data_IF_469672777328
#
_entry.id   IF_469672777328
#
_cell.length_a   1.000
_cell.length_b   1.000
_cell.length_c   1.000
_cell.angle_alpha   90.00
_cell.angle_beta   90.00
_cell.angle_gamma   90.00
#
_symmetry.space_group_name_H-M   'P 1'
#
loop_
_entity.id
_entity.type
_entity.pdbx_description
1 polymer ?
#
# COMPACT_ATOMS: atom_id res chain seq x y z
N UNK A 1 22.45 7.64 16.79
CA UNK A 1 23.22 9.09 17.60
C UNK A 1 22.64 9.71 19.22
N UNK A 2 22.76 9.91 19.96
CA UNK A 2 22.08 9.99 21.04
C UNK A 2 21.40 11.38 20.55
N UNK A 3 19.83 11.47 20.69
CA UNK A 3 19.11 12.65 20.73
C UNK A 3 17.93 12.23 19.86
N UNK A 4 18.10 11.12 18.80
CA UNK A 4 17.05 11.15 17.49
C UNK A 4 15.77 10.78 18.23
N UNK A 5 14.96 11.02 17.74
CA UNK A 5 13.36 10.64 18.33
C UNK A 5 13.68 9.10 17.90
N UNK A 6 13.15 8.22 18.79
CA UNK A 6 12.61 6.58 18.59
C UNK A 6 11.44 6.90 17.79
N UNK A 7 11.03 7.01 16.39
CA UNK A 7 10.02 6.85 15.85
C UNK A 7 9.00 5.21 16.41
N UNK A 8 8.06 5.61 17.01
CA UNK A 8 7.42 4.09 17.45
C UNK A 8 7.26 3.22 16.93
N UNK A 9 7.23 3.34 15.45
CA UNK A 9 6.71 2.54 14.60
C UNK A 9 7.84 1.76 13.12
N UNK A 10 8.72 2.48 13.33
CA UNK A 10 10.25 2.47 12.54
C UNK A 10 10.35 1.10 12.86
N UNK A 11 11.14 -0.05 11.79
CA UNK A 11 11.89 -1.08 12.33
C UNK A 11 10.89 -1.96 13.10
N UNK A 12 9.50 -2.09 13.43
CA UNK A 12 8.50 -2.72 13.73
C UNK A 12 7.64 -3.63 12.99
N UNK A 13 7.00 -4.45 13.66
CA UNK A 13 6.32 -5.60 12.71
C UNK A 13 4.84 -4.82 12.29
N UNK A 14 4.45 -3.55 12.87
CA UNK A 14 2.96 -2.77 12.77
C UNK A 14 3.34 -2.38 11.36
N UNK A 15 1.90 -2.18 10.43
CA UNK A 15 2.12 -1.21 9.01
C UNK A 15 0.70 -1.01 9.31
N UNK A 16 0.05 -0.08 8.83
CA UNK A 16 -1.07 0.74 8.28
C UNK A 16 -1.70 0.38 7.04
N UNK A 17 -2.75 -0.87 6.54
CA UNK A 17 -3.43 -1.12 5.38
C UNK A 17 -4.41 -0.24 5.25
N UNK A 18 -4.47 0.40 3.97
CA UNK A 18 -5.24 1.20 3.16
C UNK A 18 -5.76 1.13 1.76
N UNK A 19 -7.27 0.00 2.10
CA UNK A 19 -7.74 -0.59 0.67
C UNK A 19 -8.72 0.72 0.26
N UNK A 20 -8.56 0.69 -1.39
CA UNK A 20 -9.12 1.49 -2.02
C UNK A 20 -9.98 0.91 -3.14
N UNK A 21 -10.71 1.35 -3.65
CA UNK A 21 -12.00 1.43 -4.95
C UNK A 21 -10.85 1.06 -6.05
N UNK A 22 -9.99 1.71 -6.66
CA UNK A 22 -9.07 1.59 -7.75
C UNK A 22 -7.68 1.65 -7.54
N UNK A 23 -7.25 0.97 -8.52
CA UNK A 23 -5.98 1.13 -8.75
C UNK A 23 -5.51 2.53 -8.88
N UNK A 24 -6.26 3.37 -9.72
CA UNK A 24 -5.25 4.69 -9.83
C UNK A 24 -5.36 5.70 -8.59
N UNK A 25 -6.45 5.51 -7.83
CA UNK A 25 -6.77 6.50 -6.02
C UNK A 25 -5.58 5.78 -6.08
N UNK A 26 -4.94 4.95 -5.39
CA UNK A 26 -4.14 4.22 -5.01
C UNK A 26 -2.64 4.90 -5.14
N UNK A 27 -2.28 4.71 -6.57
CA UNK A 27 -1.33 5.22 -7.26
C UNK A 27 -0.89 6.87 -7.17
N UNK A 28 -1.85 7.30 -7.06
CA UNK A 28 -1.94 9.16 -7.03
C UNK A 28 -1.78 9.19 -5.24
N UNK A 29 -1.73 8.34 -4.30
CA UNK A 29 -1.95 8.78 -2.90
C UNK A 29 -0.14 8.31 -2.64
N UNK A 30 0.28 6.94 -3.53
CA UNK A 30 1.43 6.76 -3.26
C UNK A 30 2.69 7.47 -3.81
N UNK A 31 2.15 8.30 -4.75
CA UNK A 31 3.01 9.05 -5.26
C UNK A 31 3.01 10.44 -4.64
N UNK A 32 2.15 11.34 -3.97
CA UNK A 32 1.88 12.35 -2.70
C UNK A 32 2.87 11.59 -1.82
N UNK A 33 2.41 10.45 -1.19
CA UNK A 33 3.82 9.94 -0.29
C UNK A 33 5.50 10.24 -0.16
N UNK A 34 5.17 9.99 -1.75
CA UNK A 34 6.75 9.88 -2.03
C UNK A 34 7.37 11.07 -2.32
N UNK A 35 6.41 12.18 -2.99
CA UNK A 35 6.50 13.16 -2.99
C UNK A 35 6.94 14.53 -2.17
N UNK A 36 6.14 14.10 -1.10
CA UNK A 36 6.30 14.50 0.17
C UNK A 36 7.63 13.47 1.24
N UNK A 37 8.09 13.25 0.73
CA UNK A 37 9.93 12.19 1.14
C UNK A 37 9.38 11.37 1.64
N UNK A 38 8.36 10.10 1.46
CA UNK A 38 7.95 8.98 2.02
C UNK A 38 9.07 8.17 0.41
N UNK A 39 8.98 6.65 1.09
CA UNK A 39 9.86 5.88 -0.13
C UNK A 39 8.79 4.68 -0.03
N UNK A 40 8.86 4.14 -1.20
CA UNK A 40 8.23 2.88 -2.10
C UNK A 40 9.24 1.72 -1.31
N UNK A 41 8.46 0.84 -0.42
CA UNK A 41 9.44 -0.06 -0.05
C UNK A 41 9.41 -1.33 -0.61
N UNK A 42 7.30 -1.45 -1.27
CA UNK A 42 7.09 -2.35 -2.51
C UNK A 42 6.36 -1.84 -3.08
N UNK A 43 6.83 -1.87 -4.76
CA UNK A 43 6.03 -1.44 -5.53
C UNK A 43 4.89 -1.61 -5.81
N UNK A 44 3.76 -0.86 -5.93
CA UNK A 44 2.29 -1.11 -6.03
C UNK A 44 2.17 -1.92 -7.92
N UNK A 45 2.07 -2.80 -7.29
CA UNK A 45 1.78 -3.88 -8.78
C UNK A 45 0.62 -4.86 -8.52
N UNK A 46 0.08 -5.47 -9.44
CA UNK A 46 -0.36 -7.02 -9.62
C UNK A 46 -0.34 -7.76 -8.89
N UNK A 47 -0.59 -8.43 -7.57
CA UNK A 47 -0.59 -9.31 -6.61
C UNK A 47 -0.91 -10.90 -7.12
N UNK A 48 -0.14 -11.32 -6.86
CA UNK A 48 -0.30 -13.14 -7.38
C UNK A 48 -1.48 -13.52 -7.02
N UNK A 49 -2.02 -13.07 -5.76
CA UNK A 49 -3.35 -13.29 -5.47
C UNK A 49 -4.79 -12.83 -5.76
N UNK A 50 -4.28 -12.11 -6.51
CA UNK A 50 -5.35 -11.18 -7.33
C UNK A 50 -5.36 -9.75 -6.64
N UNK A 51 -5.84 -8.40 -7.57
CA UNK A 51 -6.02 -7.28 -6.69
C UNK A 51 -4.99 -6.72 -6.91
N UNK A 52 -4.76 -5.01 -6.68
CA UNK A 52 -3.34 -5.06 -6.79
C UNK A 52 -2.74 -4.70 -5.15
N UNK A 53 -1.75 -4.35 -5.02
CA UNK A 53 -1.13 -4.37 -3.45
C UNK A 53 0.10 -3.59 -3.64
N UNK A 54 1.08 -2.84 -2.75
CA UNK A 54 2.42 -2.04 -2.85
C UNK A 54 2.29 -1.34 -1.20
N UNK A 55 3.78 -1.09 -1.07
CA UNK A 55 3.70 -0.54 0.72
C UNK A 55 4.83 1.17 0.35
N UNK A 56 4.35 1.89 0.86
CA UNK A 56 4.98 3.19 1.55
C UNK A 56 5.23 3.30 2.57
N UNK A 57 6.74 3.77 3.01
CA UNK A 57 7.58 4.22 4.26
C UNK A 57 6.77 5.61 4.01
N UNK A 58 6.49 6.57 4.87
CA UNK A 58 6.31 8.08 5.13
C UNK A 58 7.47 8.49 5.55
N UNK A 59 7.14 9.93 5.61
CA UNK A 59 8.22 11.04 5.90
C UNK A 59 8.15 11.02 7.40
N UNK A 60 7.16 10.19 8.21
CA UNK A 60 7.27 10.00 9.67
C UNK A 60 7.72 8.83 9.86
N UNK A 61 8.03 7.92 9.00
CA UNK A 61 8.38 6.52 9.15
C UNK A 61 7.34 5.67 9.85
N UNK A 62 5.88 5.61 8.83
CA UNK A 62 4.89 4.71 9.14
C UNK A 62 4.99 4.33 8.06
N UNK A 63 4.64 2.71 8.53
CA UNK A 63 5.00 1.56 7.08
C UNK A 63 3.36 1.42 6.30
N UNK A 64 2.50 2.05 5.62
CA UNK A 64 1.67 2.19 4.37
C UNK A 64 1.32 0.61 3.41
N UNK A 65 0.50 0.36 3.58
CA UNK A 65 -0.06 -1.06 2.87
C UNK A 65 -0.74 -0.40 1.96
N UNK A 66 -0.90 -0.60 0.53
CA UNK A 66 -2.18 -0.16 0.06
C UNK A 66 -2.79 -1.34 -0.64
N UNK A 67 -4.19 -1.54 -0.55
CA UNK A 67 -4.57 -2.78 -1.44
C UNK A 67 -5.97 -2.20 -2.01
N UNK A 68 -5.72 -2.89 -3.39
CA UNK A 68 -7.26 -2.46 -4.53
C UNK A 68 -7.89 -4.12 -4.60
N UNK A 69 -8.78 -4.15 -4.23
CA UNK A 69 -9.59 -5.59 -4.63
C UNK A 69 -9.50 -5.81 -6.14
N UNK A 70 -9.43 -6.99 -6.82
CA UNK A 70 -9.78 -7.39 -7.79
C UNK A 70 -11.30 -7.16 -8.10
N UNK A 71 -11.45 -6.40 -8.88
CA UNK A 71 -13.20 -6.40 -9.82
C UNK A 71 -13.32 -8.02 -9.44
N UNK A 72 -14.76 -8.49 -9.10
CA UNK A 72 -15.12 -9.72 -8.92
C UNK A 72 -15.60 -10.03 -9.99
N UNK A 73 -14.74 -11.05 -11.01
CA UNK A 73 -15.27 -11.81 -12.06
C UNK A 73 -16.42 -11.76 -12.48
N UNK A 74 -17.26 -11.83 -13.13
CA UNK A 74 -18.43 -11.96 -12.93
C UNK A 74 -18.75 -13.66 -13.11
N UNK A 75 -19.63 -14.14 -12.38
CA UNK A 75 -19.61 -15.71 -11.99
C UNK A 75 -19.76 -16.24 -13.21
N UNK A 76 -18.62 -17.12 -13.52
CA UNK A 76 -18.73 -17.89 -14.85
C UNK A 76 -19.84 -18.68 -15.36
N UNK A 77 -20.34 -18.39 -16.76
CA UNK A 77 -21.65 -18.79 -16.56
C UNK A 77 -21.94 -20.27 -16.58
N UNK A 78 -22.64 -20.60 -15.25
CA UNK A 78 -23.33 -22.10 -15.25
C UNK A 78 -24.19 -21.84 -16.14
N UNK A 79 -23.20 -23.24 -16.98
CA UNK A 79 -24.48 -23.47 -18.21
C UNK A 79 -25.31 -24.47 -17.53
N UNK A 80 -26.39 -24.32 -16.92
CA UNK A 80 -27.64 -25.25 -17.20
C UNK A 80 -27.94 -25.72 -18.43
#
# INVERSE_FOLDING_TARGET
>A
MPGQPVLPLRDTAYSLLYSLNTADEARELIQRMVDHGGQVTMPFEEAPWGGFYGQVMDKFEVLWAFDVEAEPEPPADTKI
#
